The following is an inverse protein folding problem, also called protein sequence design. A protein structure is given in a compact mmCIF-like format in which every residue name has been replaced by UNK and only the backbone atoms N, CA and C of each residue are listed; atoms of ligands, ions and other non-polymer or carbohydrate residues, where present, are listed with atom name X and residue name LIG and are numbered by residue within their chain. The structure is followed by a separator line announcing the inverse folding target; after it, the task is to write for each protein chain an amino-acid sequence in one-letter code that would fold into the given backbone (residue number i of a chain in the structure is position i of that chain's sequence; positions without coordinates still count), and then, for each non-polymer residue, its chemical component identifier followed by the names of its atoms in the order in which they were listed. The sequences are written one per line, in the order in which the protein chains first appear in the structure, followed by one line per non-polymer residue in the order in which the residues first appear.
data_IF_272905421175
#
_entry.id   IF_272905421175
#
_cell.length_a   1.000
_cell.length_b   1.000
_cell.length_c   1.000
_cell.angle_alpha   90.00
_cell.angle_beta   90.00
_cell.angle_gamma   90.00
#
_symmetry.space_group_name_H-M   'P 1'
#
loop_
_entity.id
_entity.type
_entity.pdbx_description
1 polymer ?
#
# COMPACT_ATOMS: atom_id res chain seq x y z
N UNK A 1 -31.01 -18.89 7.74
CA UNK A 1 -31.06 -18.18 6.28
C UNK A 1 -29.68 -18.04 6.00
N UNK A 2 -29.80 -19.05 4.47
CA UNK A 2 -28.57 -18.71 4.20
C UNK A 2 -28.61 -17.32 3.12
N UNK A 3 -27.68 -15.88 3.22
CA UNK A 3 -27.68 -15.16 2.69
C UNK A 3 -26.73 -15.39 1.22
N UNK A 4 -27.02 -16.05 0.15
CA UNK A 4 -26.71 -16.04 -1.32
C UNK A 4 -26.29 -15.08 -1.28
N UNK A 5 -25.23 -14.12 -0.82
CA UNK A 5 -24.83 -12.92 -1.59
C UNK A 5 -23.75 -13.19 -2.90
N UNK A 6 -24.64 -13.79 -3.68
CA UNK A 6 -23.98 -13.80 -5.12
C UNK A 6 -23.52 -12.25 -4.92
N UNK A 7 -22.08 -12.67 -6.04
CA UNK A 7 -21.64 -11.46 -6.69
C UNK A 7 -22.34 -10.37 -7.58
N UNK A 8 -22.73 -9.64 -7.12
CA UNK A 8 -23.78 -8.41 -7.91
C UNK A 8 -23.43 -8.26 -9.41
N UNK A 9 -23.89 -8.94 -10.20
CA UNK A 9 -23.49 -8.16 -11.48
C UNK A 9 -24.66 -7.23 -12.29
N UNK A 10 -24.51 -6.22 -13.14
CA UNK A 10 -24.51 -4.79 -13.70
C UNK A 10 -24.66 -5.27 -14.68
N UNK A 11 -25.77 -4.89 -15.86
CA UNK A 11 -25.10 -4.47 -17.10
C UNK A 11 -25.13 -2.75 -17.68
N UNK A 12 -24.33 -2.47 -18.05
CA UNK A 12 -24.75 -1.10 -18.72
C UNK A 12 -25.62 -0.93 -19.38
N UNK A 13 -26.91 0.12 -19.33
CA UNK A 13 -28.06 0.54 -20.19
C UNK A 13 -27.11 1.29 -20.96
N UNK A 14 -26.29 2.12 -21.00
CA UNK A 14 -25.76 3.31 -21.80
C UNK A 14 -24.11 3.20 -21.57
N UNK A 15 -23.18 3.82 -22.24
CA UNK A 15 -22.00 4.18 -22.31
C UNK A 15 -21.57 5.42 -21.24
N UNK A 16 -20.70 5.19 -20.16
CA UNK A 16 -20.03 6.21 -19.48
C UNK A 16 -18.68 6.15 -19.88
N UNK A 17 -17.89 7.54 -20.14
CA UNK A 17 -16.72 7.75 -19.84
C UNK A 17 -16.36 8.60 -18.78
N UNK A 18 -15.78 7.79 -17.47
CA UNK A 18 -15.22 8.65 -16.51
C UNK A 18 -13.75 9.79 -16.57
N UNK A 19 -14.74 10.43 -16.22
CA UNK A 19 -13.82 11.78 -16.33
C UNK A 19 -12.24 11.78 -15.00
N UNK A 20 -13.08 11.32 -14.18
CA UNK A 20 -11.65 11.33 -13.07
C UNK A 20 -11.15 9.74 -13.17
N UNK A 21 -10.11 9.58 -12.36
CA UNK A 21 -8.27 8.68 -12.60
C UNK A 21 -9.64 7.44 -11.78
N UNK A 22 -10.79 7.98 -11.18
CA UNK A 22 -11.30 7.08 -9.64
C UNK A 22 -12.65 6.54 -10.17
N UNK A 23 -13.21 6.78 -11.30
CA UNK A 23 -14.45 6.58 -12.26
C UNK A 23 -14.18 5.50 -13.49
N UNK A 24 -14.98 4.62 -13.39
CA UNK A 24 -14.79 3.38 -14.64
C UNK A 24 -15.38 3.87 -15.77
N UNK A 25 -14.73 3.69 -16.58
CA UNK A 25 -15.59 3.37 -18.06
C UNK A 25 -15.64 2.25 -18.55
N UNK A 26 -16.69 2.59 -19.73
CA UNK A 26 -17.57 1.23 -20.20
C UNK A 26 -18.71 1.70 -20.93
N UNK A 27 -18.70 0.73 -21.84
CA UNK A 27 -19.85 0.62 -23.18
C UNK A 27 -21.36 -0.21 -22.87
N UNK A 28 -22.04 0.48 -23.40
CA UNK A 28 -23.28 -0.79 -23.13
C UNK A 28 -23.16 -1.48 -23.56
N UNK A 29 -23.70 -2.63 -22.62
CA UNK A 29 -23.97 -3.81 -22.85
C UNK A 29 -22.76 -4.43 -21.80
N UNK A 30 -21.72 -3.77 -21.90
CA UNK A 30 -20.84 -4.90 -20.79
C UNK A 30 -21.65 -5.39 -19.47
N UNK A 31 -20.92 -6.33 -19.07
CA UNK A 31 -21.17 -6.61 -17.39
C UNK A 31 -20.45 -5.84 -16.58
N UNK A 32 -20.62 -5.60 -15.32
CA UNK A 32 -19.95 -4.53 -14.31
C UNK A 32 -20.05 -5.86 -13.39
N UNK A 33 -19.06 -5.95 -12.68
CA UNK A 33 -18.83 -6.71 -11.07
C UNK A 33 -18.98 -5.61 -10.53
N UNK A 34 -20.24 -5.72 -9.42
CA UNK A 34 -20.30 -4.72 -8.11
C UNK A 34 -19.51 -5.09 -7.05
N UNK A 35 -18.23 -4.18 -6.77
CA UNK A 35 -18.03 -4.22 -5.34
C UNK A 35 -18.27 -3.51 -4.00
N UNK A 36 -18.83 -2.65 -3.96
CA UNK A 36 -19.64 -1.39 -3.38
C UNK A 36 -20.72 -0.61 -3.66
N UNK A 37 -21.45 -0.63 -2.62
CA UNK A 37 -22.51 0.54 -3.21
C UNK A 37 -22.63 1.27 -2.26
N UNK A 38 -23.01 2.93 -2.59
CA UNK A 38 -23.08 4.04 -1.83
C UNK A 38 -24.23 4.49 -2.01
N UNK A 39 -24.99 4.77 -0.48
CA UNK A 39 -26.38 5.36 -0.76
C UNK A 39 -26.37 6.98 -1.63
N UNK A 40 -25.36 7.71 -1.89
CA UNK A 40 -25.24 8.34 -2.35
C UNK A 40 -25.58 8.15 -4.28
N UNK A 41 -25.95 6.91 -4.65
CA UNK A 41 -26.18 6.75 -6.25
C UNK A 41 -24.94 6.14 -7.06
N UNK A 42 -23.89 6.59 -6.19
CA UNK A 42 -22.82 5.89 -7.17
C UNK A 42 -22.23 4.81 -6.58
N UNK A 43 -22.05 3.56 -7.59
CA UNK A 43 -21.27 2.72 -6.91
C UNK A 43 -20.02 2.17 -7.68
N UNK A 44 -19.49 1.73 -6.87
CA UNK A 44 -17.89 0.93 -7.01
C UNK A 44 -18.21 -0.74 -7.96
N UNK A 45 -17.38 -0.84 -9.24
CA UNK A 45 -17.42 -2.19 -9.83
C UNK A 45 -15.82 -1.98 -10.52
N UNK A 46 -16.04 -3.40 -11.11
CA UNK A 46 -15.06 -4.01 -11.59
C UNK A 46 -15.44 -4.25 -13.22
N UNK A 47 -14.89 -4.23 -13.84
CA UNK A 47 -15.08 -4.77 -15.59
C UNK A 47 -13.43 -4.85 -15.56
N UNK A 48 -13.55 -5.90 -16.13
CA UNK A 48 -11.99 -6.74 -16.22
C UNK A 48 -11.11 -6.36 -15.38
N UNK A 49 -9.92 -5.61 -16.05
CA UNK A 49 -8.72 -5.15 -14.27
C UNK A 49 -9.08 -3.94 -14.23
N UNK A 50 -10.04 -2.92 -14.83
CA UNK A 50 -10.49 -1.78 -14.04
C UNK A 50 -11.42 -1.58 -13.04
N UNK A 51 -10.97 -0.98 -12.15
CA UNK A 51 -12.13 -0.63 -10.75
C UNK A 51 -12.64 0.86 -10.57
N UNK A 52 -13.53 1.19 -10.43
CA UNK A 52 -13.77 2.33 -10.37
C UNK A 52 -15.46 2.78 -10.14
N UNK A 53 -15.95 3.75 -9.68
CA UNK A 53 -17.34 4.57 -9.40
C UNK A 53 -18.00 5.09 -11.13
N UNK A 54 -19.08 4.90 -10.76
CA UNK A 54 -19.76 4.93 -11.39
C UNK A 54 -21.26 4.77 -10.99
N UNK A 55 -22.57 5.86 -12.15
CA UNK A 55 -23.70 6.00 -11.45
C UNK A 55 -24.42 4.93 -11.60
N UNK A 56 -25.20 4.53 -10.45
CA UNK A 56 -26.37 3.32 -10.64
C UNK A 56 -27.49 3.61 -11.39
N UNK A 57 -27.53 4.63 -12.01
CA UNK A 57 -28.68 5.03 -13.09
C UNK A 57 -28.16 4.30 -14.43
N UNK A 58 -26.70 4.47 -14.74
CA UNK A 58 -26.83 3.90 -15.99
C UNK A 58 -26.39 2.55 -15.83
N UNK A 59 -26.90 1.57 -15.59
CA UNK A 59 -26.60 0.28 -14.98
C UNK A 59 -28.40 -0.72 -14.67
N UNK A 60 -28.40 -2.23 -15.17
CA UNK A 60 -29.23 -2.51 -13.98
C UNK A 60 -29.05 -3.97 -13.61
N UNK A 61 -29.43 -4.34 -12.92
CA UNK A 61 -28.97 -5.83 -12.27
C UNK A 61 -29.19 -7.04 -13.20
N UNK A 62 -27.84 -7.54 -13.85
CA UNK A 62 -27.80 -8.60 -14.83
C UNK A 62 -28.11 -9.89 -13.95
N UNK A 63 -29.18 -10.65 -13.82
CA UNK A 63 -29.50 -11.95 -13.72
C UNK A 63 -29.54 -12.97 -14.62
N UNK A 64 -28.78 -14.03 -14.47
CA UNK A 64 -28.26 -14.80 -15.87
C UNK A 64 -29.39 -15.66 -16.57
N UNK A 65 -30.51 -15.62 -15.45
CA UNK A 65 -31.63 -16.59 -15.82
C UNK A 65 -33.27 -16.07 -16.44
N UNK A 66 -33.02 -14.57 -17.54
CA UNK A 66 -34.05 -14.83 -18.61
C UNK A 66 -33.21 -14.42 -19.84
N UNK A 67 -33.73 -15.35 -20.72
CA UNK A 67 -33.51 -15.07 -22.04
C UNK A 67 -32.14 -15.44 -22.37
N UNK A 68 -31.72 -16.24 -23.47
CA UNK A 68 -32.21 -16.85 -24.54
C UNK A 68 -31.93 -16.45 -25.55
N UNK A 69 -30.86 -17.14 -26.18
CA UNK A 69 -30.21 -17.10 -27.20
C UNK A 69 -29.57 -15.91 -28.14
N UNK A 70 -28.05 -15.28 -28.24
CA UNK A 70 -27.52 -15.13 -29.19
C UNK A 70 -26.37 -15.72 -29.27
N UNK A 71 -25.59 -16.32 -29.78
CA UNK A 71 -24.15 -16.73 -30.03
C UNK A 71 -23.03 -16.00 -29.26
N UNK A 72 -22.12 -17.00 -28.70
CA UNK A 72 -20.80 -16.86 -28.19
C UNK A 72 -19.36 -16.20 -28.96
N UNK A 73 -19.48 -14.90 -28.26
CA UNK A 73 -17.81 -14.40 -29.13
C UNK A 73 -17.13 -13.71 -27.88
N UNK A 74 -16.01 -14.54 -27.15
CA UNK A 74 -15.25 -14.24 -25.82
C UNK A 74 -16.01 -13.44 -24.42
N UNK A 75 -16.07 -14.46 -23.63
CA UNK A 75 -15.83 -14.59 -22.18
C UNK A 75 -15.68 -15.89 -21.73
N UNK A 76 -14.55 -16.44 -21.72
CA UNK A 76 -13.86 -17.39 -20.86
C UNK A 76 -14.29 -16.76 -19.38
N UNK A 77 -15.49 -17.19 -19.12
CA UNK A 77 -16.31 -17.25 -17.45
C UNK A 77 -16.35 -18.57 -17.22
N UNK A 78 -14.46 -18.68 -17.39
CA UNK A 78 -14.26 -20.00 -16.20
C UNK A 78 -15.07 -20.38 -14.86
N UNK A 79 -15.78 -21.20 -14.99
CA UNK A 79 -16.39 -21.57 -13.70
C UNK A 79 -15.27 -22.03 -13.17
N UNK A 80 -14.74 -20.44 -11.98
CA UNK A 80 -13.89 -20.85 -10.96
C UNK A 80 -14.43 -21.81 -10.01
N UNK A 81 -13.36 -23.08 -10.23
CA UNK A 81 -13.10 -24.26 -9.59
C UNK A 81 -13.25 -23.80 -8.01
N UNK A 82 -13.93 -24.44 -7.26
CA UNK A 82 -13.37 -24.48 -5.60
C UNK A 82 -11.85 -24.19 -5.03
N UNK A 83 -11.70 -25.08 -6.02
CA UNK A 83 -9.78 -25.36 -5.52
C UNK A 83 -9.16 -24.31 -6.10
N UNK A 84 -9.67 -23.33 -7.02
CA UNK A 84 -9.17 -22.01 -7.85
C UNK A 84 -9.20 -20.59 -6.33
N UNK A 85 -9.83 -20.71 -6.32
CA UNK A 85 -10.32 -19.54 -5.45
C UNK A 85 -9.58 -19.81 -4.13
N UNK A 86 -10.04 -21.27 -3.29
CA UNK A 86 -9.23 -21.45 -2.08
C UNK A 86 -7.48 -21.18 -2.72
N UNK A 87 -6.75 -21.27 -3.48
CA UNK A 87 -5.34 -21.30 -3.49
C UNK A 87 -5.26 -19.67 -3.64
N UNK A 88 -5.95 -18.76 -4.78
CA UNK A 88 -6.11 -17.66 -4.31
C UNK A 88 -6.22 -17.11 -3.36
N UNK A 89 -6.53 -17.20 -2.12
CA UNK A 89 -6.91 -16.79 -0.76
C UNK A 89 -5.53 -16.88 -0.63
N UNK A 90 -5.28 -18.80 -0.46
CA UNK A 90 -4.30 -18.66 0.37
C UNK A 90 -2.92 -17.64 -0.33
N UNK A 91 -2.82 -17.32 -1.18
CA UNK A 91 -1.60 -16.60 -1.90
C UNK A 91 -2.38 -14.74 -1.61
N UNK A 92 -2.73 -14.60 -1.61
CA UNK A 92 -3.08 -13.23 -1.02
C UNK A 92 -2.86 -13.45 0.59
N UNK A 93 -3.48 -14.35 1.35
CA UNK A 93 -2.78 -14.09 2.90
C UNK A 93 -1.11 -14.42 2.87
N UNK A 94 -0.95 -14.98 1.98
CA UNK A 94 0.91 -15.12 2.14
C UNK A 94 1.32 -13.81 1.53
N UNK A 95 1.03 -12.99 0.45
CA UNK A 95 1.61 -11.57 0.24
C UNK A 95 1.40 -10.50 1.24
N UNK A 96 0.25 -10.57 1.87
CA UNK A 96 -0.07 -9.97 3.07
C UNK A 96 0.58 -10.11 4.03
N UNK A 97 1.23 -11.17 4.55
CA UNK A 97 2.14 -11.62 5.40
C UNK A 97 3.32 -11.39 5.17
N UNK A 98 4.06 -11.45 3.94
CA UNK A 98 5.02 -10.76 3.56
C UNK A 98 5.19 -9.23 3.36
N UNK A 99 4.24 -8.73 3.23
CA UNK A 99 3.89 -6.98 3.14
C UNK A 99 3.91 -6.72 4.40
N UNK A 100 3.28 -7.47 6.02
CA UNK A 100 3.65 -6.89 6.83
C UNK A 100 4.70 -7.39 7.88
N UNK A 101 5.32 -8.23 7.25
CA UNK A 101 6.72 -8.52 8.10
C UNK A 101 7.92 -7.75 7.07
N UNK A 102 7.43 -7.08 6.04
CA UNK A 102 8.70 -6.38 5.84
C UNK A 102 8.87 -5.24 6.26
N UNK A 103 7.56 -4.50 6.84
CA UNK A 103 6.63 -3.64 7.37
C UNK A 103 7.46 -3.42 8.44
N UNK A 104 7.23 -4.72 9.26
CA UNK A 104 7.69 -4.31 10.72
C UNK A 104 9.46 -4.66 10.56
N UNK A 105 9.82 -5.20 10.21
CA UNK A 105 11.54 -5.49 9.58
C UNK A 105 11.78 -3.87 9.48
N UNK A 106 11.47 -3.14 8.72
CA UNK A 106 11.49 -1.86 8.10
C UNK A 106 11.42 -1.13 9.50
N UNK A 107 10.55 -1.12 10.10
CA UNK A 107 10.42 -0.04 11.37
C UNK A 107 11.28 -0.46 12.56
N UNK A 108 11.38 -1.94 12.89
CA UNK A 108 12.15 -2.40 13.71
C UNK A 108 13.60 -2.01 13.46
N UNK A 109 13.97 -2.42 12.31
CA UNK A 109 15.41 -1.49 11.94
C UNK A 109 15.76 -0.17 11.96
N UNK A 110 14.66 0.36 11.90
CA UNK A 110 14.78 2.37 12.02
C UNK A 110 14.97 2.42 13.52
N UNK A 111 13.56 1.58 14.17
CA UNK A 111 13.89 1.87 15.93
C UNK A 111 15.04 1.38 16.25
N UNK A 112 16.13 0.52 15.72
CA UNK A 112 16.71 0.07 16.39
C UNK A 112 17.88 0.60 16.02
N UNK A 113 18.29 1.72 14.99
CA UNK A 113 19.19 2.36 14.81
C UNK A 113 18.99 3.79 15.57
N UNK A 114 17.57 4.28 15.51
CA UNK A 114 17.46 5.20 16.83
C UNK A 114 18.42 4.92 17.84
N UNK A 115 17.49 4.07 18.81
CA UNK A 115 17.93 3.38 19.98
C UNK A 115 19.43 2.90 20.72
N UNK A 116 20.16 2.42 19.10
CA UNK A 116 21.50 1.85 19.40
C UNK A 116 22.55 2.86 19.02
N UNK A 117 22.08 3.16 18.10
CA UNK A 117 23.05 3.97 17.29
C UNK A 117 23.11 5.04 17.48
N UNK A 118 21.90 6.04 16.83
CA UNK A 118 21.76 7.69 17.42
C UNK A 118 21.64 7.80 18.91
N UNK A 119 21.07 7.39 19.62
CA UNK A 119 21.13 7.36 21.48
C UNK A 119 22.71 7.20 22.03
N UNK A 120 23.39 6.32 21.17
CA UNK A 120 24.64 6.05 21.50
C UNK A 120 25.91 7.53 21.47
N UNK A 121 25.45 7.67 20.09
CA UNK A 121 26.03 8.63 19.70
C UNK A 121 25.78 10.38 20.25
N UNK A 122 24.86 10.34 20.90
CA UNK A 122 24.29 11.33 21.63
C UNK A 122 24.89 11.72 22.60
N UNK A 123 24.43 10.79 23.55
CA UNK A 123 25.59 9.83 24.58
C UNK A 123 26.92 10.23 24.99
N UNK A 124 27.68 10.19 23.49
CA UNK A 124 29.15 10.16 23.37
C UNK A 124 29.11 11.59 23.40
N UNK A 125 28.60 12.65 23.21
CA UNK A 125 28.91 14.21 22.96
C UNK A 125 29.71 14.52 21.92
N UNK A 126 29.91 14.04 21.01
CA UNK A 126 30.58 13.82 19.75
C UNK A 126 30.02 15.38 18.90
N UNK A 127 28.75 15.10 19.14
CA UNK A 127 27.78 16.42 18.45
C UNK A 127 27.37 17.38 19.17
N UNK A 128 27.00 18.78 19.37
CA UNK A 128 26.20 19.24 19.91
C UNK A 128 25.12 18.78 19.90
N UNK A 129 23.89 19.55 21.03
CA UNK A 129 22.46 19.04 20.41
C UNK A 129 22.11 19.77 19.38
N UNK A 130 22.35 20.90 19.05
CA UNK A 130 21.83 21.21 17.31
C UNK A 130 22.13 20.38 16.18
N UNK A 131 23.56 19.94 16.42
CA UNK A 131 23.84 19.22 15.34
C UNK A 131 23.15 17.85 15.45
N UNK A 132 23.10 17.19 16.94
CA UNK A 132 22.37 15.86 16.30
C UNK A 132 21.02 15.98 15.62
N UNK A 133 20.32 17.36 16.02
CA UNK A 133 18.88 17.29 15.83
C UNK A 133 18.86 17.27 14.07
N UNK A 134 20.12 17.90 13.77
CA UNK A 134 19.74 18.15 12.36
C UNK A 134 20.26 17.03 11.69
N UNK A 135 21.28 15.86 12.40
CA UNK A 135 21.43 14.58 12.05
C UNK A 135 20.21 13.63 12.07
N UNK A 136 19.53 13.85 13.07
CA UNK A 136 18.81 13.16 13.06
C UNK A 136 17.21 13.42 11.99
N UNK A 137 16.97 14.51 12.34
CA UNK A 137 16.15 15.72 11.35
C UNK A 137 14.62 14.90 12.16
N UNK A 138 14.02 14.57 11.15
CA UNK A 138 12.54 13.95 11.62
C UNK A 138 12.78 12.16 11.41
N UNK A 139 13.60 11.59 11.51
CA UNK A 139 13.38 9.83 11.34
C UNK A 139 12.50 9.56 12.49
N UNK A 140 12.34 10.17 13.55
CA UNK A 140 11.32 9.32 14.34
C UNK A 140 9.88 9.36 14.02
N UNK A 141 9.50 11.08 13.70
CA UNK A 141 8.00 10.64 13.00
C UNK A 141 7.82 10.05 11.98
N UNK A 142 8.80 9.89 10.42
CA UNK A 142 8.75 8.65 10.07
C UNK A 142 8.82 7.60 10.59
N UNK A 143 9.53 6.94 11.50
CA UNK A 143 9.74 5.80 12.04
C UNK A 143 8.12 5.61 12.88
N UNK A 144 7.48 6.48 13.38
CA UNK A 144 6.07 6.32 14.01
C UNK A 144 5.26 6.66 13.14
N UNK A 145 5.03 7.13 12.03
CA UNK A 145 4.25 7.23 10.66
C UNK A 145 4.13 5.39 10.57
N UNK A 146 5.39 5.01 10.10
CA UNK A 146 5.40 3.51 9.58
C UNK A 146 5.18 2.70 10.90
N UNK A 147 5.09 2.58 12.56
CA UNK A 147 4.43 2.08 13.13
C UNK A 147 3.41 1.75 13.09
N UNK A 148 2.52 3.21 12.89
CA UNK A 148 1.09 3.50 12.39
C UNK A 148 0.50 2.56 11.39
N UNK A 149 1.05 2.42 10.27
CA UNK A 149 0.95 1.80 9.31
C UNK A 149 0.73 0.13 9.78
N UNK A 150 2.12 -0.29 9.95
CA UNK A 150 1.87 -1.82 10.88
C UNK A 150 0.65 -2.15 11.64
N UNK A 151 0.41 -1.09 12.87
CA UNK A 151 -0.71 -1.46 13.19
C UNK A 151 -2.26 -1.52 12.76
N UNK A 152 -2.42 -0.77 12.00
CA UNK A 152 -3.44 -0.29 10.83
C UNK A 152 -3.94 -1.51 10.14
N UNK A 153 -2.36 -2.07 9.33
CA UNK A 153 -2.37 -3.43 8.91
C UNK A 153 -2.65 -4.57 9.30
N UNK A 154 -2.01 -4.40 10.59
CA UNK A 154 -2.17 -5.90 11.75
C UNK A 154 -4.09 -5.93 12.10
N UNK A 155 -4.42 -4.70 12.40
CA UNK A 155 -5.86 -4.48 12.58
C UNK A 155 -6.81 -5.15 11.37
N UNK A 156 -6.11 -4.85 10.05
CA UNK A 156 -7.01 -5.43 8.78
C UNK A 156 -6.84 -6.68 8.54
N UNK A 157 -5.59 -7.07 9.09
CA UNK A 157 -5.15 -8.63 9.11
C UNK A 157 -6.10 -9.31 9.80
N UNK A 158 -6.54 -9.47 10.88
CA UNK A 158 -7.58 -10.25 12.27
C UNK A 158 -9.09 -9.78 11.44
N UNK A 159 -9.01 -8.95 10.52
CA UNK A 159 -10.33 -9.17 10.08
C UNK A 159 -10.54 -10.14 9.43
N UNK A 160 -11.93 -10.32 9.22
CA UNK A 160 -12.75 -11.44 8.11
C UNK A 160 -12.40 -11.40 6.78
N UNK A 161 -11.50 -12.56 5.98
CA UNK A 161 -11.44 -12.56 4.83
C UNK A 161 -11.93 -11.89 3.79
N UNK A 162 -13.31 -10.97 3.91
CA UNK A 162 -14.03 -10.48 2.81
C UNK A 162 -13.88 -8.90 3.79
N UNK A 163 -13.88 -8.77 5.04
CA UNK A 163 -14.20 -7.33 4.92
C UNK A 163 -12.78 -6.57 5.38
N UNK A 164 -11.42 -6.93 4.96
CA UNK A 164 -10.15 -6.95 4.79
C UNK A 164 -10.03 -5.67 3.70
N UNK A 165 -9.54 -4.44 4.23
CA UNK A 165 -9.31 -3.16 3.68
C UNK A 165 -8.10 -2.94 3.45
N UNK A 166 -7.18 -3.82 2.93
CA UNK A 166 -5.64 -3.65 3.30
C UNK A 166 -5.44 -2.04 2.13
N UNK A 167 -6.01 -1.98 1.07
CA UNK A 167 -5.67 -0.75 -0.11
C UNK A 167 -6.53 -0.11 0.92
N UNK A 168 -7.51 0.08 1.54
CA UNK A 168 -7.69 1.26 2.43
C UNK A 168 -6.96 1.75 3.85
N UNK A 169 -5.73 0.80 4.29
CA UNK A 169 -5.34 1.24 5.08
C UNK A 169 -4.46 2.05 4.30
N UNK A 170 -3.75 1.36 3.38
CA UNK A 170 -2.91 2.44 2.98
C UNK A 170 -2.45 3.51 1.98
N UNK A 171 -3.93 3.65 1.70
CA UNK A 171 -4.92 4.83 1.31
C UNK A 171 -4.85 5.95 2.32
N UNK A 172 -5.31 5.64 3.58
CA UNK A 172 -5.43 6.46 5.04
C UNK A 172 -4.24 6.82 5.67
N UNK A 173 -3.21 5.85 5.71
CA UNK A 173 -1.94 6.64 6.28
C UNK A 173 -0.84 6.93 4.38
N UNK A 174 -1.47 6.98 3.30
CA UNK A 174 -0.71 8.11 2.46
C UNK A 174 -0.03 9.41 2.47
N UNK A 175 -1.26 10.17 2.93
CA UNK A 175 -0.87 11.39 3.10
C UNK A 175 0.38 12.03 4.28
N UNK A 176 0.04 10.81 5.07
CA UNK A 176 0.95 10.92 6.33
C UNK A 176 2.15 10.70 6.18
N UNK A 177 2.62 9.37 5.67
CA UNK A 177 3.86 8.83 4.93
C UNK A 177 4.78 10.09 4.22
N UNK A 178 3.77 10.49 3.27
CA UNK A 178 4.41 11.27 2.01
C UNK A 178 4.65 13.12 2.70
N UNK A 179 3.89 13.43 3.76
CA UNK A 179 4.16 14.50 4.40
C UNK A 179 5.44 14.33 5.27
N UNK A 180 5.61 13.45 6.04
CA UNK A 180 6.97 12.84 7.18
C UNK A 180 8.24 12.70 5.69
N UNK A 181 7.98 11.60 4.75
CA UNK A 181 9.09 11.80 3.92
C UNK A 181 9.59 12.42 3.19
N UNK A 182 8.49 13.62 3.29
CA UNK A 182 8.75 14.94 2.27
C UNK A 182 10.13 15.84 3.25
N UNK A 183 9.31 16.06 4.35
CA UNK A 183 9.74 16.69 5.62
C UNK A 183 11.26 15.81 5.60
N UNK A 184 11.68 14.97 5.85
CA UNK A 184 12.67 14.11 5.38
C UNK A 184 13.54 13.94 4.46
N UNK A 185 13.28 14.62 2.81
CA UNK A 185 13.89 14.99 1.94
C UNK A 185 14.48 16.02 1.94
N UNK A 186 13.76 16.76 2.64
CA UNK A 186 14.24 18.40 3.02
C UNK A 186 15.16 18.96 3.77
N UNK A 187 15.36 17.58 5.14
CA UNK A 187 16.49 17.80 6.31
C UNK A 187 17.40 16.87 5.47
N UNK A 188 17.49 15.96 4.79
CA UNK A 188 18.76 15.16 4.34
C UNK A 188 20.28 15.89 4.11
N UNK A 189 20.00 16.79 3.50
CA UNK A 189 21.40 17.37 2.38
C UNK A 189 21.97 18.05 3.84
N UNK A 190 21.28 18.17 5.01
CA UNK A 190 22.10 19.07 6.23
C UNK A 190 22.32 17.89 6.74
N UNK A 191 22.05 16.51 7.09
CA UNK A 191 22.09 15.13 7.41
C UNK A 191 23.36 15.14 6.81
N UNK A 192 23.77 14.60 5.70
CA UNK A 192 24.69 14.43 5.25
C UNK A 192 26.04 15.27 5.01
N UNK A 193 25.28 17.01 5.52
CA UNK A 193 27.10 17.51 5.49
C UNK A 193 27.15 17.30 6.82
N UNK A 194 26.66 16.78 7.99
CA UNK A 194 26.84 16.72 9.12
C UNK A 194 27.72 15.11 9.05
N UNK A 195 27.13 14.06 8.45
CA UNK A 195 28.24 13.12 8.19
C UNK A 195 29.74 13.21 7.54
N UNK A 196 29.64 14.16 6.39
CA UNK A 196 31.02 14.35 6.09
C UNK A 196 31.77 15.34 7.17
N UNK A 197 31.70 16.26 7.41
CA UNK A 197 31.82 16.92 8.48
C UNK A 197 32.96 16.34 9.59
N UNK A 198 31.80 15.43 10.04
CA UNK A 198 32.55 14.36 10.80
C UNK A 198 33.33 12.95 10.80
N UNK A 199 33.31 13.28 9.27
CA UNK A 199 33.23 11.72 8.90
C UNK A 199 34.23 10.74 9.82
N UNK A 200 35.63 11.00 9.94
CA UNK A 200 36.77 10.23 11.07
C UNK A 200 36.61 10.02 12.02
N UNK A 201 35.58 10.90 12.67
CA UNK A 201 35.20 10.66 14.33
C UNK A 201 34.04 9.64 14.32
N UNK A 202 33.20 9.91 13.10
CA UNK A 202 31.72 9.55 13.08
C UNK A 202 32.52 7.66 13.18
N UNK A 203 33.52 7.42 11.75
CA UNK A 203 34.05 6.15 11.21
C UNK A 203 34.47 5.22 12.15
N UNK A 204 35.64 5.78 13.18
CA UNK A 204 36.00 5.49 14.56
C UNK A 204 35.09 5.00 15.49
N UNK A 205 34.19 5.97 16.05
CA UNK A 205 33.10 5.86 17.17
C UNK A 205 31.93 4.47 16.24
N UNK A 206 31.58 4.33 15.05
CA UNK A 206 30.86 2.90 14.68
C UNK A 206 31.61 1.75 15.03
N UNK A 207 32.64 1.97 14.62
CA UNK A 207 33.75 0.68 14.67
C UNK A 207 34.08 0.32 15.82
N UNK A 208 34.06 1.20 16.54
CA UNK A 208 34.12 0.68 18.43
C UNK A 208 32.82 0.36 18.83
N UNK A 209 31.73 0.57 18.26
CA UNK A 209 30.21 -0.27 18.67
C UNK A 209 30.10 -1.37 17.63
N UNK A 210 31.07 -1.87 17.02
CA UNK A 210 30.92 -3.14 16.24
C UNK A 210 30.52 -3.28 14.81
N UNK A 211 30.28 -1.92 14.27
CA UNK A 211 29.60 -1.94 13.23
C UNK A 211 30.47 -2.22 11.92
N UNK A 212 30.09 -2.72 11.06
CA UNK A 212 31.10 -3.35 9.74
C UNK A 212 31.85 -2.62 9.35
N UNK A 213 32.98 -2.86 8.65
CA UNK A 213 34.27 -1.40 8.25
C UNK A 213 33.75 -1.57 6.72
N UNK A 214 33.71 0.24 6.58
CA UNK A 214 33.71 1.12 6.80
C UNK A 214 32.45 1.69 7.83
N UNK A 215 32.41 2.01 9.45
CA UNK A 215 31.88 1.83 9.91
C UNK A 215 30.36 2.68 10.04
N UNK A 216 31.21 3.83 9.09
CA UNK A 216 30.41 4.70 8.25
C UNK A 216 29.10 4.35 7.38
N UNK A 217 29.57 3.59 6.62
CA UNK A 217 28.58 2.93 5.90
C UNK A 217 27.08 2.57 6.23
N UNK A 218 27.25 2.20 7.77
CA UNK A 218 26.18 1.70 8.69
C UNK A 218 25.70 3.30 8.59
N UNK A 219 26.17 4.50 9.15
CA UNK A 219 25.17 5.82 9.57
C UNK A 219 24.57 5.93 7.69
N UNK A 220 25.01 6.11 7.04
CA UNK A 220 25.22 6.59 5.31
C UNK A 220 23.70 5.74 4.84
N UNK A 221 23.82 4.41 4.85
CA UNK A 221 22.97 3.13 4.65
C UNK A 221 21.60 3.22 5.22
N UNK A 222 21.37 3.00 6.71
CA UNK A 222 20.61 3.26 7.33
C UNK A 222 19.56 4.04 7.27
N UNK A 223 20.24 5.81 7.34
CA UNK A 223 19.66 7.50 6.86
C UNK A 223 19.21 7.22 5.30
N UNK A 224 19.47 6.44 4.16
CA UNK A 224 19.13 6.25 2.92
C UNK A 224 17.88 5.19 2.89
N UNK A 225 17.58 4.52 3.96
CA UNK A 225 16.69 3.57 4.00
C UNK A 225 15.34 3.89 3.96
N UNK A 226 14.69 4.98 4.16
CA UNK A 226 13.27 5.55 4.15
C UNK A 226 13.01 5.94 2.57
N UNK A 227 14.55 6.63 1.81
CA UNK A 227 13.56 7.31 0.63
C UNK A 227 13.34 5.88 -0.23
N UNK A 228 13.98 4.94 -0.13
CA UNK A 228 12.87 4.17 -0.88
C UNK A 228 11.93 2.73 -0.73
N UNK A 229 11.59 2.95 0.70
CA UNK A 229 10.33 2.22 1.22
C UNK A 229 9.24 2.63 0.18
N UNK A 230 8.83 3.82 -0.44
CA UNK A 230 7.76 4.55 -0.51
C UNK A 230 7.80 3.21 -1.91
N UNK A 231 8.66 3.66 -3.28
CA UNK A 231 8.71 2.99 -4.01
C UNK A 231 8.59 1.31 -4.58
N UNK A 232 8.53 1.01 -2.83
CA UNK A 232 8.28 -0.74 -2.96
C UNK A 232 6.91 -0.97 -2.47
N UNK A 233 6.14 -0.11 -2.27
CA UNK A 233 4.52 0.08 -1.72
C UNK A 233 3.75 -0.47 -3.45
N UNK A 234 4.18 0.77 -4.02
CA UNK A 234 3.38 0.34 -5.18
C UNK A 234 3.34 -1.10 -6.08
N UNK A 235 4.50 -1.82 -5.83
CA UNK A 235 4.81 -3.16 -6.48
C UNK A 235 4.02 -4.27 -5.28
N UNK A 236 4.45 -4.16 -4.34
CA UNK A 236 3.90 -4.78 -2.96
C UNK A 236 1.88 -4.85 -3.38
N UNK A 237 1.37 -3.57 -3.44
CA UNK A 237 0.12 -3.52 -3.43
C UNK A 237 -0.35 -3.95 -4.74
N UNK A 238 0.24 -3.93 -6.43
CA UNK A 238 0.35 -4.90 -7.30
C UNK A 238 0.25 -6.31 -7.56
N UNK A 239 0.90 -6.65 -6.93
CA UNK A 239 1.27 -8.15 -6.06
C UNK A 239 0.17 -8.69 -5.68
N UNK A 240 -0.56 -7.78 -3.98
CA UNK A 240 -1.67 -8.07 -3.43
C UNK A 240 -2.93 -8.17 -4.22
N UNK A 241 -3.01 -7.32 -5.19
CA UNK A 241 -4.22 -6.92 -6.29
C UNK A 241 -4.68 -8.16 -7.21
N UNK A 242 -3.49 -8.94 -7.90
CA UNK A 242 -3.57 -9.39 -8.36
C UNK A 242 -4.32 -11.13 -7.70
N UNK A 243 -4.32 -11.07 -6.56
CA UNK A 243 -4.52 -12.25 -6.02
C UNK A 243 -6.12 -11.80 -5.56
N UNK A 244 -6.78 -10.40 -5.58
CA UNK A 244 -8.05 -10.24 -4.94
C UNK A 244 -9.12 -10.29 -6.26
N UNK A 245 -10.14 -11.30 -5.73
CA UNK A 245 -11.47 -11.26 -6.39
C UNK A 245 -12.44 -9.97 -7.03
N UNK A 246 -12.76 -9.99 -8.21
CA UNK A 246 -13.18 -8.81 -8.45
C UNK A 246 -14.32 -8.05 -8.01
N UNK A 247 -15.28 -9.26 -7.16
CA UNK A 247 -16.21 -8.50 -6.88
C UNK A 247 -15.46 -7.92 -4.78
N UNK A 248 -14.21 -8.04 -4.86
CA UNK A 248 -13.88 -7.71 -3.52
C UNK A 248 -13.85 -6.42 -3.20
N UNK A 249 -14.22 -5.79 -1.94
CA UNK A 249 -14.49 -3.95 -1.75
C UNK A 249 -13.14 -3.36 -1.73
N UNK A 250 -12.23 -4.00 -1.52
CA UNK A 250 -10.68 -3.33 -1.33
C UNK A 250 -10.15 -3.50 -2.97
N UNK A 251 -10.14 -3.88 -3.89
CA UNK A 251 -9.78 -4.10 -4.98
C UNK A 251 -10.04 -2.70 -5.35
N UNK A 252 -10.24 -1.74 -5.61
CA UNK A 252 -10.55 -0.27 -5.88
C UNK A 252 -9.52 0.28 -5.31
N UNK A 253 -9.47 0.27 -3.73
CA UNK A 253 -8.77 0.59 -3.02
C UNK A 253 -7.23 0.15 -3.54
N UNK A 254 -6.89 -1.08 -3.45
CA UNK A 254 -5.95 -1.54 -3.51
C UNK A 254 -5.02 -0.91 -4.96
N UNK A 255 -5.86 -0.48 -6.12
CA UNK A 255 -5.53 0.08 -7.06
C UNK A 255 -5.01 1.22 -6.98
N UNK A 256 -6.34 2.70 -6.60
CA UNK A 256 -6.02 3.37 -6.30
C UNK A 256 -4.88 4.02 -5.43
N UNK A 257 -4.38 2.84 -4.03
CA UNK A 257 -3.11 3.17 -3.42
C UNK A 257 -2.08 2.86 -3.91
N UNK A 258 -1.78 1.50 -4.94
CA UNK A 258 -0.69 1.02 -6.11
C UNK A 258 -0.70 3.03 -6.85
N UNK A 259 -1.50 3.13 -7.26
CA UNK A 259 -1.39 4.36 -7.93
C UNK A 259 -0.48 5.38 -7.38
N UNK A 260 -1.45 5.72 -6.37
CA UNK A 260 -1.08 6.76 -5.48
C UNK A 260 0.57 7.00 -4.92
N UNK A 261 1.00 5.26 -4.54
CA UNK A 261 2.65 5.53 -4.07
C UNK A 261 3.13 5.36 -5.13
N UNK A 262 3.11 5.13 -6.82
CA UNK A 262 3.67 5.27 -7.76
C UNK A 262 3.83 6.45 -7.69
N UNK A 263 3.11 7.85 -7.89
CA UNK A 263 2.62 8.66 -8.18
C UNK A 263 4.00 9.71 -6.91
N UNK A 264 4.29 9.34 -5.65
CA UNK A 264 4.90 9.34 -4.62
C UNK A 264 6.37 9.04 -4.81
N UNK A 265 6.73 8.16 -5.55
CA UNK A 265 7.92 7.60 -6.03
C UNK A 265 8.66 8.53 -6.64
#
# INVERSE_FOLDING_TARGET
MAVDNGVLLVEALYSFKGKNNDELCFSKGDIITVTQKEEGGWWEGTLSDKTGWFPSNYVKEYKASDCGSISPQHADTELISPQHSQQQQIYRNLVLKDILESERNHVADLQGFLSLHLASLHKAELLSEAEYKQLVGNLEEVTLTHSHLVSSLEEQSERPSRDQRIGGAFLTMAPQLQNAHKVYCSNHPRAVCMLEKYKDELNSFMECQGATRPGIMLLTTALSKPFRRLDKYAGMLQEYERHLEEGHPDRGDTQRSSHVYKELA
#
